data_IF_126244964293
#
_entry.id   IF_126244964293
#
_cell.length_a   1.000
_cell.length_b   1.000
_cell.length_c   1.000
_cell.angle_alpha   90.00
_cell.angle_beta   90.00
_cell.angle_gamma   90.00
#
_symmetry.space_group_name_H-M   'P 1'
#
loop_
_entity.id
_entity.type
_entity.pdbx_description
1 polymer ?
#
# COMPACT_ATOMS: atom_id res chain seq x y z
N UNK A 1 -28.24 34.69 25.50
CA UNK A 1 -28.53 33.46 25.11
C UNK A 1 -27.77 32.76 23.89
N UNK A 2 -26.51 31.78 24.52
CA UNK A 2 -26.11 30.41 23.04
C UNK A 2 -24.88 31.41 22.47
N UNK A 3 -23.53 30.65 22.38
CA UNK A 3 -23.47 29.19 22.93
C UNK A 3 -22.64 28.84 21.51
N UNK A 4 -20.68 28.65 22.11
CA UNK A 4 -20.46 27.30 21.35
C UNK A 4 -20.06 27.44 19.77
N UNK A 5 -18.25 27.69 19.94
CA UNK A 5 -17.13 26.61 20.10
C UNK A 5 -17.73 25.66 18.85
N UNK A 6 -17.22 24.87 18.00
CA UNK A 6 -15.83 24.47 17.99
C UNK A 6 -14.86 23.95 16.78
N UNK A 7 -14.10 23.97 16.86
CA UNK A 7 -12.99 22.66 16.64
C UNK A 7 -12.76 23.36 14.87
N UNK A 8 -11.56 24.30 14.84
CA UNK A 8 -10.30 24.05 14.03
C UNK A 8 -9.83 22.64 14.10
N UNK A 9 -9.32 21.44 13.06
CA UNK A 9 -9.23 20.27 13.32
C UNK A 9 -7.74 20.25 13.58
N UNK A 10 -7.17 20.05 14.19
CA UNK A 10 -5.38 19.83 14.77
C UNK A 10 -4.87 18.73 13.52
N UNK A 11 -4.50 19.22 12.78
CA UNK A 11 -3.35 18.42 11.38
C UNK A 11 -2.24 19.03 11.84
N UNK A 12 -1.05 17.69 12.45
CA UNK A 12 0.00 18.16 12.68
C UNK A 12 0.63 17.30 13.65
N UNK A 13 1.08 16.22 13.63
CA UNK A 13 1.82 14.82 14.27
C UNK A 13 2.58 16.17 14.67
N UNK A 14 3.41 16.22 15.51
CA UNK A 14 4.68 16.56 16.13
C UNK A 14 5.48 15.22 15.08
N UNK A 15 6.53 16.42 14.22
CA UNK A 15 7.60 15.66 14.07
C UNK A 15 8.50 15.90 15.03
N UNK A 16 8.87 15.15 16.02
CA UNK A 16 10.37 15.53 16.95
C UNK A 16 11.18 15.68 15.80
N UNK A 17 11.77 17.04 15.81
CA UNK A 17 12.40 17.79 15.38
C UNK A 17 14.43 17.14 16.00
N UNK A 18 14.95 16.20 15.27
CA UNK A 18 16.27 15.75 15.62
C UNK A 18 16.77 17.75 16.27
N UNK A 19 16.69 17.80 17.55
CA UNK A 19 17.44 18.64 18.11
C UNK A 19 18.83 18.56 17.68
N UNK A 20 19.27 19.69 16.80
CA UNK A 20 20.58 19.91 16.35
C UNK A 20 21.71 20.42 17.49
N UNK A 21 20.65 21.03 18.79
CA UNK A 21 21.60 21.38 19.76
C UNK A 21 22.05 20.00 20.81
N UNK A 22 21.98 18.98 20.70
CA UNK A 22 22.46 17.75 21.25
C UNK A 22 23.63 17.12 20.70
N UNK A 23 24.28 17.74 19.56
CA UNK A 23 25.45 17.17 19.32
C UNK A 23 26.55 18.39 19.63
N UNK A 24 27.63 17.86 20.54
CA UNK A 24 28.75 18.58 21.20
C UNK A 24 29.51 18.26 19.85
N UNK A 25 30.39 18.76 18.42
CA UNK A 25 31.02 18.00 17.88
C UNK A 25 32.77 18.61 18.78
N UNK A 26 33.15 17.40 18.34
CA UNK A 26 34.97 17.47 18.84
C UNK A 26 35.59 18.25 20.14
N UNK A 27 34.38 17.61 21.20
CA UNK A 27 34.59 18.45 22.55
C UNK A 27 36.09 17.41 23.29
N UNK A 28 36.47 15.90 22.91
CA UNK A 28 36.97 15.54 22.56
C UNK A 28 37.78 14.21 22.02
N UNK A 29 39.09 14.58 21.27
CA UNK A 29 39.80 14.12 20.40
C UNK A 29 39.88 12.52 20.66
N UNK A 30 39.34 11.32 20.55
CA UNK A 30 39.34 9.79 21.07
C UNK A 30 40.15 9.35 20.26
N UNK A 31 41.23 8.42 20.69
CA UNK A 31 42.19 7.43 19.77
C UNK A 31 41.77 7.25 18.92
N UNK A 32 42.12 6.38 17.70
CA UNK A 32 41.97 5.69 16.57
C UNK A 32 41.09 4.36 17.58
N UNK A 33 41.85 3.76 18.14
CA UNK A 33 41.86 2.58 19.02
C UNK A 33 40.13 2.75 19.87
N UNK A 34 40.11 3.87 20.60
CA UNK A 34 38.68 3.68 21.30
C UNK A 34 37.21 4.74 20.43
N UNK A 35 38.01 5.30 18.88
CA UNK A 35 36.55 5.00 18.15
C UNK A 35 36.37 3.65 17.90
N UNK A 36 37.55 3.04 17.59
CA UNK A 36 37.49 1.42 16.71
C UNK A 36 36.47 0.94 17.83
N UNK A 37 36.72 0.68 19.20
CA UNK A 37 36.30 -0.14 20.42
C UNK A 37 34.50 0.60 20.30
N UNK A 38 34.52 1.63 20.11
CA UNK A 38 33.28 2.37 20.27
C UNK A 38 32.17 1.67 19.31
N UNK A 39 32.99 1.97 17.96
CA UNK A 39 31.44 1.49 16.72
C UNK A 39 31.68 0.05 16.96
N UNK A 40 32.48 -0.93 17.52
CA UNK A 40 32.27 -2.25 17.49
C UNK A 40 31.07 -2.44 18.68
N UNK A 41 31.75 -1.46 19.90
CA UNK A 41 30.76 -1.76 21.05
C UNK A 41 29.39 -1.09 20.68
N UNK A 42 29.37 -0.40 19.50
CA UNK A 42 28.13 0.19 19.37
C UNK A 42 27.13 -0.88 18.28
N UNK A 43 27.77 -1.70 17.16
CA UNK A 43 27.64 -2.64 16.59
C UNK A 43 27.05 -3.73 17.01
N UNK A 44 27.83 -4.02 18.28
CA UNK A 44 27.38 -5.20 19.40
C UNK A 44 26.20 -4.38 20.15
N UNK A 45 25.69 -3.82 20.65
CA UNK A 45 24.63 -3.30 21.11
C UNK A 45 23.65 -3.38 20.27
N UNK A 46 23.77 -2.75 19.07
CA UNK A 46 22.61 -2.63 17.91
C UNK A 46 22.40 -4.28 17.79
N UNK A 47 22.89 -5.29 17.49
CA UNK A 47 23.37 -6.75 17.58
C UNK A 47 23.06 -7.45 18.50
N UNK A 48 22.41 -7.11 19.92
CA UNK A 48 21.97 -7.43 20.99
C UNK A 48 20.44 -6.73 20.94
N UNK A 49 20.03 -5.32 20.16
CA UNK A 49 19.13 -5.01 20.68
C UNK A 49 18.28 -5.08 19.24
N UNK A 50 18.31 -6.48 18.56
CA UNK A 50 17.73 -6.42 16.95
C UNK A 50 16.20 -6.33 17.27
N UNK A 51 15.37 -5.56 16.65
CA UNK A 51 14.48 -5.35 16.91
C UNK A 51 13.11 -6.57 16.34
N UNK A 52 12.55 -6.98 16.72
CA UNK A 52 11.45 -7.93 16.64
C UNK A 52 11.57 -8.42 15.19
N UNK A 53 11.43 -7.34 13.86
CA UNK A 53 11.53 -7.45 12.58
C UNK A 53 12.44 -8.13 12.38
N UNK A 54 13.48 -7.75 12.68
CA UNK A 54 15.19 -8.35 12.19
C UNK A 54 14.61 -9.88 13.15
N UNK A 55 14.83 -10.30 13.91
CA UNK A 55 14.57 -11.72 14.58
C UNK A 55 13.88 -12.24 13.31
N UNK A 56 12.57 -11.45 13.14
CA UNK A 56 11.67 -12.60 12.95
C UNK A 56 12.68 -12.71 11.25
N UNK A 57 13.11 -11.77 10.65
CA UNK A 57 13.60 -11.68 9.23
C UNK A 57 14.57 -13.01 9.23
N UNK A 58 15.48 -12.68 10.17
CA UNK A 58 16.46 -13.68 10.34
C UNK A 58 16.23 -15.55 10.07
N UNK A 59 14.87 -15.21 11.46
CA UNK A 59 13.99 -16.58 11.12
C UNK A 59 13.40 -17.04 9.95
N UNK A 60 12.49 -16.43 8.99
CA UNK A 60 12.28 -16.77 7.77
C UNK A 60 13.46 -17.19 6.77
N UNK A 61 14.40 -16.58 7.02
CA UNK A 61 15.77 -17.07 5.97
C UNK A 61 16.51 -17.78 6.18
N UNK A 62 16.07 -18.77 7.05
CA UNK A 62 17.13 -20.00 7.76
C UNK A 62 16.46 -21.10 6.94
N UNK A 63 16.98 -21.99 6.34
CA UNK A 63 16.59 -23.46 6.07
C UNK A 63 15.54 -24.17 6.85
N UNK A 64 15.06 -24.81 6.73
CA UNK A 64 13.82 -25.51 6.92
C UNK A 64 14.23 -26.70 7.96
N UNK A 65 13.13 -27.10 8.65
CA UNK A 65 13.68 -28.72 9.43
C UNK A 65 13.60 -29.61 8.22
N UNK A 66 14.05 -30.74 8.57
CA UNK A 66 14.37 -31.83 7.46
C UNK A 66 12.86 -32.25 7.08
N UNK A 67 11.81 -32.45 7.75
CA UNK A 67 10.25 -32.60 7.24
C UNK A 67 9.69 -31.38 6.14
N UNK A 68 9.87 -30.39 6.26
CA UNK A 68 9.36 -29.30 5.76
C UNK A 68 10.06 -29.44 4.25
N UNK A 69 11.56 -29.71 4.37
CA UNK A 69 12.30 -29.52 3.12
C UNK A 69 11.88 -30.60 2.16
N UNK A 70 11.34 -32.00 2.79
CA UNK A 70 10.70 -33.35 2.21
C UNK A 70 9.57 -32.64 1.60
N UNK A 71 8.41 -31.76 2.27
CA UNK A 71 7.50 -31.29 1.64
C UNK A 71 7.45 -30.04 0.67
N UNK A 72 8.68 -29.28 0.62
CA UNK A 72 8.78 -28.12 -0.23
C UNK A 72 9.82 -29.01 -1.82
N UNK A 73 10.59 -30.02 -1.57
CA UNK A 73 10.94 -30.78 -2.75
C UNK A 73 9.95 -31.75 -3.27
N UNK A 74 8.95 -31.95 -3.02
CA UNK A 74 7.65 -32.59 -3.18
C UNK A 74 6.72 -31.70 -3.95
N UNK A 75 6.86 -30.77 -3.86
CA UNK A 75 6.57 -29.32 -4.85
C UNK A 75 7.39 -28.58 -5.71
N UNK A 76 8.47 -29.42 -6.14
CA UNK A 76 9.56 -29.06 -6.72
C UNK A 76 10.02 -27.60 -6.80
N UNK A 77 10.25 -27.41 -5.31
CA UNK A 77 11.13 -25.67 -4.88
C UNK A 77 12.41 -26.38 -4.85
N UNK A 78 13.62 -25.60 -5.94
CA UNK A 78 14.70 -25.49 -5.72
C UNK A 78 15.61 -25.62 -4.35
N UNK A 79 16.49 -25.88 -4.07
CA UNK A 79 17.40 -26.04 -2.91
C UNK A 79 17.91 -24.87 -2.27
N UNK A 80 17.81 -23.92 -3.22
CA UNK A 80 18.44 -22.59 -3.44
C UNK A 80 17.66 -21.54 -2.95
N UNK A 81 15.92 -22.08 -2.93
CA UNK A 81 14.90 -21.13 -2.91
C UNK A 81 13.99 -21.87 -1.21
N UNK A 82 14.91 -23.36 -1.29
CA UNK A 82 14.14 -23.51 0.52
C UNK A 82 14.52 -22.88 1.61
N UNK A 83 13.85 -22.23 2.11
CA UNK A 83 14.01 -21.41 3.84
C UNK A 83 12.36 -21.21 4.22
N UNK A 84 12.84 -21.00 5.46
CA UNK A 84 11.26 -21.16 6.18
C UNK A 84 10.22 -20.09 5.52
N UNK A 85 10.03 -19.07 4.90
CA UNK A 85 9.72 -18.43 4.28
C UNK A 85 8.60 -18.75 3.57
N UNK A 86 9.18 -19.77 2.22
CA UNK A 86 8.84 -21.00 1.93
C UNK A 86 7.89 -21.82 2.54
N UNK A 87 8.36 -22.33 3.60
CA UNK A 87 7.25 -23.36 4.40
C UNK A 87 6.20 -22.62 4.48
N UNK A 88 6.07 -21.33 4.98
CA UNK A 88 4.90 -20.12 5.15
C UNK A 88 3.69 -20.03 4.33
N UNK A 89 4.87 -20.06 3.17
CA UNK A 89 3.62 -19.50 1.68
C UNK A 89 3.29 -20.97 1.37
N UNK A 90 4.03 -22.13 1.40
CA UNK A 90 3.20 -23.15 1.10
C UNK A 90 2.25 -23.56 1.99
N UNK A 91 2.27 -23.76 3.17
CA UNK A 91 1.06 -23.73 3.72
C UNK A 91 0.00 -22.83 3.68
N UNK A 92 0.38 -21.66 3.54
CA UNK A 92 -1.16 -20.57 3.65
C UNK A 92 -1.37 -20.92 1.85
N UNK A 93 -0.60 -21.75 0.42
CA UNK A 93 -1.08 -22.14 -0.43
C UNK A 93 -1.91 -23.28 -0.48
N UNK A 94 -1.84 -24.08 0.66
CA UNK A 94 -2.40 -25.42 0.81
C UNK A 94 -3.48 -25.31 1.20
N UNK A 95 -3.70 -24.83 2.15
CA UNK A 95 -4.48 -24.29 3.15
C UNK A 95 -6.05 -23.47 1.92
N UNK A 96 -5.15 -22.33 1.34
CA UNK A 96 -6.17 -21.99 -0.15
C UNK A 96 -6.73 -23.12 -0.83
N UNK A 97 -5.87 -24.15 -1.37
CA UNK A 97 -6.09 -24.81 -2.24
C UNK A 97 -7.11 -25.95 -1.26
N UNK A 98 -7.58 -26.27 -0.44
CA UNK A 98 -8.34 -27.23 0.09
C UNK A 98 -9.74 -25.77 0.93
N UNK A 99 -9.55 -25.02 0.36
CA UNK A 99 -10.76 -24.26 0.31
C UNK A 99 -11.41 -22.98 1.30
N UNK A 100 -9.82 -23.24 2.05
CA UNK A 100 -9.71 -21.89 2.90
C UNK A 100 -9.66 -20.52 2.52
N UNK A 101 -11.05 -19.43 2.20
CA UNK A 101 -11.29 -18.54 1.83
C UNK A 101 -10.57 -17.28 2.54
N UNK A 102 -10.30 -17.48 3.54
CA UNK A 102 -9.72 -16.22 4.17
C UNK A 102 -8.03 -16.61 3.71
N UNK A 103 -7.41 -17.78 3.85
CA UNK A 103 -5.99 -18.03 3.18
C UNK A 103 -6.10 -17.36 1.68
N UNK A 104 -7.31 -17.86 0.66
CA UNK A 104 -7.31 -17.16 -0.64
C UNK A 104 -7.14 -15.48 -0.72
N UNK A 105 -7.86 -15.13 0.84
CA UNK A 105 -7.76 -13.68 0.48
C UNK A 105 -6.69 -13.09 0.51
N UNK A 106 -5.48 -14.05 1.52
CA UNK A 106 -4.28 -13.42 2.13
C UNK A 106 -3.29 -13.30 1.06
N UNK A 107 -3.30 -14.39 -0.42
CA UNK A 107 -2.92 -14.27 -1.12
C UNK A 107 -2.80 -13.43 -2.48
N UNK A 108 -3.84 -12.73 -2.70
CA UNK A 108 -4.82 -12.37 -3.23
C UNK A 108 -4.37 -10.86 -2.81
N UNK A 109 -3.78 -10.56 -1.45
CA UNK A 109 -3.50 -9.35 -1.24
C UNK A 109 -2.09 -8.91 -1.18
N UNK A 110 -1.37 -10.21 -1.19
CA UNK A 110 0.36 -10.39 -1.41
C UNK A 110 0.61 -9.86 -2.79
N UNK A 111 -0.54 -10.52 -3.75
CA UNK A 111 -0.21 -10.52 -5.14
C UNK A 111 -0.72 -9.08 -5.66
N UNK A 112 -1.40 -8.04 -4.54
CA UNK A 112 -1.62 -6.70 -4.45
C UNK A 112 -2.71 -6.58 -5.54
N UNK A 113 -3.49 -7.98 -5.80
CA UNK A 113 -4.71 -7.82 -7.10
C UNK A 113 -6.21 -7.55 -5.93
N UNK A 114 -6.15 -6.82 -4.67
CA UNK A 114 -7.23 -6.07 -4.13
C UNK A 114 -6.96 -4.38 -4.65
N UNK A 115 -5.54 -4.04 -4.48
CA UNK A 115 -5.86 -2.56 -5.06
C UNK A 115 -5.82 -2.48 -6.61
N UNK A 116 -5.52 -3.65 -7.30
CA UNK A 116 -5.99 -3.18 -8.82
C UNK A 116 -7.36 -3.18 -9.16
N UNK A 117 -7.99 -3.76 -7.72
CA UNK A 117 -9.61 -4.01 -8.18
C UNK A 117 -10.34 -2.84 -7.90
N UNK A 118 -9.79 -2.26 -6.69
CA UNK A 118 -10.09 -1.22 -6.38
C UNK A 118 -10.01 0.15 -7.07
N UNK A 119 -8.29 0.26 -7.01
CA UNK A 119 -8.73 1.81 -8.50
C UNK A 119 -9.65 1.26 -9.57
N UNK A 120 -9.75 0.44 -10.40
CA UNK A 120 -10.38 -0.12 -11.57
C UNK A 120 -11.45 0.34 -11.09
N UNK A 121 -11.86 -0.16 -10.16
CA UNK A 121 -13.49 0.30 -9.76
C UNK A 121 -13.65 1.88 -9.77
N UNK A 122 -12.88 2.65 -9.10
CA UNK A 122 -12.50 4.01 -8.90
C UNK A 122 -12.86 4.71 -10.22
N UNK A 123 -11.97 4.00 -11.28
CA UNK A 123 -11.77 4.68 -12.34
C UNK A 123 -13.16 4.54 -13.04
N UNK A 124 -14.04 3.50 -13.01
CA UNK A 124 -15.19 2.93 -13.73
C UNK A 124 -16.17 4.15 -13.39
N UNK A 125 -16.24 4.21 -12.29
CA UNK A 125 -17.31 4.99 -11.40
C UNK A 125 -16.96 6.34 -11.76
N UNK A 126 -15.78 7.11 -11.78
CA UNK A 126 -15.39 8.23 -12.47
C UNK A 126 -15.56 8.57 -13.84
N UNK A 127 -15.49 7.72 -15.03
CA UNK A 127 -16.05 7.41 -16.18
C UNK A 127 -17.51 7.60 -16.10
N UNK A 128 -17.94 6.44 -15.45
CA UNK A 128 -19.59 7.17 -15.46
C UNK A 128 -20.22 8.30 -14.98
N UNK A 129 -19.61 9.15 -13.69
CA UNK A 129 -19.72 10.75 -13.56
C UNK A 129 -19.04 11.79 -14.81
N UNK A 130 -18.22 10.90 -15.38
CA UNK A 130 -17.79 12.07 -16.67
C UNK A 130 -18.74 11.88 -17.91
N UNK A 131 -19.54 10.32 -18.32
CA UNK A 131 -20.17 10.28 -19.18
C UNK A 131 -21.89 10.68 -19.33
N UNK A 132 -22.24 10.91 -17.42
CA UNK A 132 -23.88 11.18 -16.84
C UNK A 132 -23.21 13.18 -17.04
N UNK A 133 -22.16 13.84 -17.02
CA UNK A 133 -22.26 14.99 -17.13
C UNK A 133 -21.86 15.30 -18.61
N UNK A 134 -21.20 14.59 -19.47
CA UNK A 134 -21.36 14.84 -20.75
C UNK A 134 -23.03 14.24 -21.40
N UNK A 135 -23.22 13.99 -20.99
CA UNK A 135 -24.81 13.52 -21.58
C UNK A 135 -25.75 14.68 -20.96
N UNK A 136 -25.78 15.37 -20.21
CA UNK A 136 -26.66 16.72 -19.01
C UNK A 136 -25.86 18.10 -20.41
N UNK A 137 -25.25 17.81 -20.66
CA UNK A 137 -24.55 18.86 -21.27
C UNK A 137 -24.59 19.25 -23.06
N UNK A 138 -25.13 18.13 -23.60
CA UNK A 138 -25.64 17.88 -24.71
C UNK A 138 -26.60 18.94 -25.16
N UNK A 139 -26.80 19.97 -25.45
CA UNK A 139 -27.97 20.43 -25.92
C UNK A 139 -28.95 19.76 -26.78
N UNK A 140 -30.26 19.70 -26.65
CA UNK A 140 -31.45 19.49 -27.09
C UNK A 140 -31.75 19.78 -28.23
N UNK A 141 -30.77 19.70 -29.53
CA UNK A 141 -30.98 19.82 -30.99
C UNK A 141 -32.22 19.44 -31.44
N UNK A 142 -33.29 19.85 -31.12
CA UNK A 142 -34.56 19.58 -31.33
C UNK A 142 -35.98 20.36 -31.33
N UNK A 143 -35.94 21.58 -31.32
CA UNK A 143 -36.60 22.31 -30.73
C UNK A 143 -36.46 24.05 -31.75
N UNK A 144 -35.93 23.71 -32.46
CA UNK A 144 -35.45 24.72 -33.51
C UNK A 144 -36.46 24.88 -35.07
N UNK A 145 -37.58 25.05 -35.31
CA UNK A 145 -38.26 24.63 -36.58
C UNK A 145 -37.55 26.34 -37.14
N UNK A 146 -37.06 26.90 -37.78
CA UNK A 146 -36.59 27.86 -38.18
C UNK A 146 -37.66 28.88 -38.87
N UNK A 147 -37.79 29.89 -38.35
CA UNK A 147 -38.91 30.85 -38.73
C UNK A 147 -38.88 31.44 -39.79
N UNK A 148 -39.26 30.38 -40.86
CA UNK A 148 -38.90 30.82 -42.58
C UNK A 148 -39.94 30.50 -43.54
N UNK A 149 -40.89 29.95 -42.74
CA UNK A 149 -42.45 28.76 -43.17
C UNK A 149 -43.54 28.98 -42.99
N UNK A 150 -43.60 30.86 -42.48
CA UNK A 150 -44.92 31.32 -42.12
C UNK A 150 -45.79 32.34 -42.80
N UNK A 151 -44.56 32.69 -44.12
CA UNK A 151 -45.56 33.78 -44.94
C UNK A 151 -45.78 33.48 -46.79
N UNK A 152 -46.74 32.04 -46.16
CA UNK A 152 -47.02 31.75 -47.67
C UNK A 152 -48.72 31.07 -47.50
N UNK A 153 -49.28 30.98 -46.75
CA UNK A 153 -50.65 30.88 -46.16
C UNK A 153 -52.07 31.33 -46.11
N UNK A 154 -51.64 32.98 -46.70
CA UNK A 154 -52.93 34.23 -45.86
C UNK A 154 -53.48 34.28 -47.81
N UNK A 155 -53.34 34.10 -48.57
CA UNK A 155 -54.28 34.16 -49.49
C UNK A 155 -55.17 33.05 -50.09
N UNK A 156 -56.36 33.58 -50.00
CA UNK A 156 -57.56 32.41 -50.08
C UNK A 156 -58.75 32.24 -49.68
N UNK A 157 -59.82 33.19 -49.62
CA UNK A 157 -61.38 33.13 -49.28
C UNK A 157 -61.73 34.57 -49.21
#
# INVERSE_FOLDING_TARGET
MYGAFRLRMKEGGEQQTVNDHNLIPAAHKLTVEEQSNGGKASAAARRRKKSMKQKLQLLLSLPPCDNDKEQLDALGVEEEDTDNEMVLLTALFLKAAAGDVQAFREIRSILGKDIAAAELELKRQELKLKKDAAVRDTPSAAAETPLLYQALGADDT
#
